data_IF_296663041398
#
_entry.id   IF_296663041398
#
_cell.length_a   1.000
_cell.length_b   1.000
_cell.length_c   1.000
_cell.angle_alpha   90.00
_cell.angle_beta   90.00
_cell.angle_gamma   90.00
#
_symmetry.space_group_name_H-M   'P 1'
#
loop_
_entity.id
_entity.type
_entity.pdbx_description
1 polymer ?
#
# COMPACT_ATOMS: atom_id res chain seq x y z
N UNK A 1 11.02 -10.46 -0.99
CA UNK A 1 11.06 -9.46 0.08
C UNK A 1 9.91 -9.53 0.49
N UNK A 2 9.82 -9.87 2.01
CA UNK A 2 8.86 -9.13 2.89
C UNK A 2 8.93 -7.69 3.25
N UNK A 3 7.35 -7.18 3.72
CA UNK A 3 7.76 -5.92 3.77
C UNK A 3 8.13 -5.63 5.38
N UNK A 4 8.71 -6.59 6.71
CA UNK A 4 9.11 -6.29 7.44
C UNK A 4 10.92 -6.31 7.02
N UNK A 5 11.25 -6.89 6.51
CA UNK A 5 12.30 -7.04 6.20
C UNK A 5 12.88 -5.54 5.35
N UNK A 6 11.71 -4.87 4.32
CA UNK A 6 12.03 -3.62 3.84
C UNK A 6 12.04 -2.32 4.51
N UNK A 7 11.19 -2.48 5.99
CA UNK A 7 11.32 -1.81 6.85
C UNK A 7 12.56 -1.70 8.06
N UNK A 8 12.59 -2.97 8.18
CA UNK A 8 14.32 -2.95 8.84
C UNK A 8 15.31 -2.13 8.23
N UNK A 9 15.11 -2.97 6.80
CA UNK A 9 16.49 -2.44 6.32
C UNK A 9 16.35 -0.51 6.02
N UNK A 10 15.02 -0.09 6.02
CA UNK A 10 15.26 1.22 5.68
C UNK A 10 15.78 2.05 7.27
N UNK A 11 14.52 1.17 8.41
CA UNK A 11 15.07 1.67 9.74
C UNK A 11 16.52 1.78 10.13
N UNK A 12 17.38 0.44 9.76
CA UNK A 12 18.92 0.54 9.57
C UNK A 12 19.30 1.60 8.91
N UNK A 13 19.39 2.02 7.77
CA UNK A 13 19.80 2.99 7.40
C UNK A 13 20.04 4.39 7.38
N UNK A 14 18.33 5.00 8.10
CA UNK A 14 18.21 6.01 9.04
C UNK A 14 18.56 5.93 10.15
N UNK A 15 19.15 4.83 10.85
CA UNK A 15 19.72 5.03 11.88
C UNK A 15 21.52 5.29 11.63
N UNK A 16 22.31 4.43 10.93
CA UNK A 16 23.52 4.91 10.02
C UNK A 16 23.57 6.00 10.13
N UNK A 17 22.61 6.68 8.79
CA UNK A 17 22.43 8.42 8.81
C UNK A 17 22.84 9.02 10.15
N UNK A 18 21.89 8.59 10.78
CA UNK A 18 21.82 9.20 12.23
C UNK A 18 23.42 9.33 12.54
N UNK A 19 24.16 7.88 13.10
CA UNK A 19 25.16 7.95 13.63
C UNK A 19 26.45 8.88 12.72
N UNK A 20 26.21 8.66 11.72
CA UNK A 20 27.23 9.17 10.70
C UNK A 20 27.03 11.03 10.69
N UNK A 21 25.64 11.80 10.79
CA UNK A 21 25.80 12.89 11.52
C UNK A 21 26.43 13.25 12.61
N UNK A 22 25.96 12.61 14.16
CA UNK A 22 25.81 12.84 15.15
C UNK A 22 27.72 12.54 15.66
N UNK A 23 28.60 11.85 15.00
CA UNK A 23 29.81 11.45 15.26
C UNK A 23 30.70 12.84 14.32
N UNK A 24 29.80 13.09 13.89
CA UNK A 24 30.66 14.51 12.85
C UNK A 24 30.22 15.62 13.35
N UNK A 25 28.78 16.01 14.24
CA UNK A 25 29.00 16.87 14.95
C UNK A 25 29.10 17.37 16.76
N UNK A 26 29.03 16.14 17.26
CA UNK A 26 29.84 15.90 18.47
C UNK A 26 31.08 16.40 18.56
N UNK A 27 32.01 16.34 18.12
CA UNK A 27 33.87 16.91 18.75
C UNK A 27 33.64 18.37 17.55
N UNK A 28 32.44 18.55 17.14
CA UNK A 28 32.50 19.89 16.43
C UNK A 28 32.14 20.96 17.48
N UNK A 29 30.61 20.28 18.01
CA UNK A 29 30.16 21.57 19.10
C UNK A 29 31.29 21.33 20.28
N UNK A 30 31.71 20.60 21.03
CA UNK A 30 32.93 20.51 21.84
C UNK A 30 33.85 21.74 21.50
N UNK A 31 34.34 21.95 20.17
CA UNK A 31 35.57 22.96 19.83
C UNK A 31 34.43 24.24 19.05
N UNK A 32 33.47 24.18 19.26
CA UNK A 32 33.00 25.52 18.92
C UNK A 32 32.55 26.40 20.00
N UNK A 33 31.27 25.28 21.30
CA UNK A 33 31.14 25.93 22.89
C UNK A 33 32.44 25.80 23.63
N UNK A 34 33.44 24.87 23.66
CA UNK A 34 34.24 24.90 25.08
C UNK A 34 35.53 25.70 23.99
N UNK A 35 36.19 25.61 23.09
CA UNK A 35 37.02 26.13 22.56
C UNK A 35 36.69 27.87 21.96
N UNK A 36 35.74 27.73 22.10
CA UNK A 36 35.48 29.11 21.04
C UNK A 36 35.70 29.30 19.77
N UNK A 37 35.99 28.07 19.42
CA UNK A 37 36.67 28.25 17.39
C UNK A 37 35.39 28.46 16.61
N UNK A 38 36.10 28.77 15.58
CA UNK A 38 35.15 29.80 14.91
C UNK A 38 34.65 28.55 13.59
N UNK A 39 33.60 28.20 12.94
CA UNK A 39 33.19 27.47 13.01
C UNK A 39 33.55 27.45 10.48
N UNK A 40 33.98 26.71 10.65
CA UNK A 40 34.86 26.72 8.77
C UNK A 40 33.53 26.51 8.42
N UNK A 41 33.73 27.52 6.92
CA UNK A 41 32.33 27.14 5.76
C UNK A 41 32.49 25.39 5.04
N UNK A 42 33.03 24.78 5.20
CA UNK A 42 33.50 23.38 5.03
C UNK A 42 33.12 22.52 5.78
N UNK A 43 33.10 22.66 7.29
CA UNK A 43 32.65 21.81 8.66
C UNK A 43 30.89 22.35 8.23
N UNK A 44 30.39 24.00 8.30
CA UNK A 44 29.15 24.00 7.80
C UNK A 44 28.43 23.46 7.48
N UNK A 45 29.11 23.40 5.63
CA UNK A 45 28.79 22.59 4.56
C UNK A 45 28.73 20.86 5.12
N UNK A 46 29.37 20.61 5.89
CA UNK A 46 29.30 19.02 6.08
C UNK A 46 27.96 18.65 6.85
N UNK A 47 27.96 19.60 7.90
CA UNK A 47 26.84 19.50 8.67
C UNK A 47 25.30 19.57 8.19
N UNK A 48 25.39 20.74 7.11
CA UNK A 48 23.80 20.75 6.22
C UNK A 48 23.80 19.28 5.36
N UNK A 49 25.09 18.66 4.90
CA UNK A 49 24.83 18.00 4.24
C UNK A 49 24.27 16.36 5.17
N UNK A 50 25.28 15.81 5.97
CA UNK A 50 24.83 15.02 7.08
C UNK A 50 23.10 14.98 7.50
N UNK A 51 22.85 16.27 7.96
CA UNK A 51 21.94 16.59 8.98
C UNK A 51 20.49 16.25 7.97
N UNK A 52 21.03 16.75 6.68
CA UNK A 52 19.77 16.88 5.46
C UNK A 52 19.63 15.69 4.96
N UNK A 53 20.60 14.87 4.84
CA UNK A 53 20.89 13.44 4.89
C UNK A 53 19.86 12.22 5.74
N UNK A 54 19.92 12.73 6.75
CA UNK A 54 19.70 11.87 8.15
C UNK A 54 18.12 12.29 7.88
N UNK A 55 18.22 13.53 8.42
CA UNK A 55 16.06 14.11 8.28
C UNK A 55 15.38 13.67 7.22
N UNK A 56 16.34 13.94 5.80
CA UNK A 56 14.99 13.17 4.80
C UNK A 56 15.32 11.64 4.77
N UNK A 57 16.24 11.21 5.13
CA UNK A 57 15.75 9.77 5.27
C UNK A 57 14.95 9.47 5.69
N UNK A 58 14.76 9.85 7.61
CA UNK A 58 13.49 9.89 8.06
C UNK A 58 12.64 10.29 7.72
N UNK A 59 11.90 11.39 7.24
CA UNK A 59 10.83 11.70 6.14
C UNK A 59 10.34 11.32 5.32
N UNK A 60 11.29 10.72 4.87
CA UNK A 60 10.88 9.58 3.62
C UNK A 60 10.23 8.16 3.81
N UNK A 61 11.20 7.78 5.11
CA UNK A 61 10.66 6.49 5.40
C UNK A 61 9.13 6.43 6.45
N UNK A 62 8.64 7.50 6.90
CA UNK A 62 7.70 8.02 7.52
C UNK A 62 6.48 7.64 6.26
N UNK A 63 6.90 9.08 4.79
CA UNK A 63 6.37 8.77 3.59
C UNK A 63 6.09 7.29 2.91
N UNK A 64 7.02 6.77 3.16
CA UNK A 64 6.33 5.35 2.20
C UNK A 64 6.17 4.29 3.61
N UNK A 65 6.03 4.57 4.85
CA UNK A 65 5.23 3.30 5.84
C UNK A 65 4.33 3.10 5.57
N UNK A 66 3.26 3.77 4.73
CA UNK A 66 1.91 3.52 4.62
C UNK A 66 1.98 2.35 3.38
N UNK A 67 2.91 2.60 2.28
CA UNK A 67 3.37 1.48 1.44
C UNK A 67 3.73 -0.03 1.46
N UNK A 68 4.20 -0.07 2.94
CA UNK A 68 4.57 -0.93 3.56
C UNK A 68 3.69 -1.73 4.66
N UNK A 69 2.51 -1.47 4.57
CA UNK A 69 1.22 -1.75 5.57
C UNK A 69 1.67 -2.01 6.63
N UNK A 70 2.98 -1.18 7.17
CA UNK A 70 3.49 -0.98 8.18
C UNK A 70 2.68 -0.45 10.00
N UNK A 71 1.37 0.56 9.67
CA UNK A 71 0.60 0.86 9.93
C UNK A 71 -0.91 -0.36 10.65
N UNK A 72 -0.73 -1.20 10.55
CA UNK A 72 -1.33 -2.30 10.44
C UNK A 72 -0.99 -2.65 11.90
N UNK A 73 -0.01 -2.30 12.73
CA UNK A 73 0.37 -2.41 14.01
C UNK A 73 1.01 -1.44 15.22
N UNK A 74 -0.39 -1.48 15.77
CA UNK A 74 -0.47 -0.05 16.99
C UNK A 74 0.89 0.32 17.59
N UNK A 75 1.62 -0.90 17.89
CA UNK A 75 2.46 -0.73 18.76
C UNK A 75 3.77 0.07 18.06
N UNK A 76 4.03 -0.88 16.79
CA UNK A 76 5.12 -0.22 15.91
C UNK A 76 5.09 1.41 15.66
N UNK A 77 3.54 1.39 14.72
CA UNK A 77 2.95 3.07 14.28
C UNK A 77 3.10 4.19 15.40
N UNK A 78 3.06 4.07 17.20
CA UNK A 78 3.19 4.71 18.14
C UNK A 78 4.76 4.76 18.39
N UNK A 79 5.24 3.91 18.04
CA UNK A 79 7.08 4.11 18.48
C UNK A 79 7.60 4.84 17.42
N UNK A 80 7.05 4.68 15.75
CA UNK A 80 7.76 5.37 15.04
C UNK A 80 7.26 6.68 15.28
N UNK A 81 6.02 7.27 15.51
CA UNK A 81 5.26 8.56 16.10
C UNK A 81 6.74 9.08 17.51
N UNK A 82 6.70 8.14 18.06
CA UNK A 82 7.77 8.73 19.20
C UNK A 82 9.19 8.84 19.03
N UNK A 83 9.47 7.90 17.89
CA UNK A 83 11.17 8.34 17.02
C UNK A 83 10.65 9.55 16.22
N UNK A 84 9.22 9.81 15.68
CA UNK A 84 9.50 10.94 14.84
C UNK A 84 9.41 12.61 15.67
N UNK A 85 8.61 12.57 16.54
CA UNK A 85 8.70 13.47 17.77
C UNK A 85 10.23 13.62 18.40
N UNK A 86 10.74 12.42 18.64
CA UNK A 86 11.99 12.66 18.77
C UNK A 86 13.11 13.26 17.58
N UNK A 87 13.20 13.40 16.79
CA UNK A 87 13.64 13.86 15.29
C UNK A 87 13.62 14.68 15.33
N UNK A 88 12.26 15.25 15.84
CA UNK A 88 11.81 16.56 15.20
C UNK A 88 12.53 17.61 16.30
N UNK A 89 12.38 17.35 17.44
CA UNK A 89 13.12 18.07 18.64
C UNK A 89 14.71 18.30 18.19
N UNK A 90 15.20 16.84 17.97
CA UNK A 90 16.61 17.28 16.98
C UNK A 90 16.64 18.16 16.11
N UNK A 91 15.72 18.30 15.20
CA UNK A 91 15.43 18.82 13.82
C UNK A 91 15.43 20.49 14.41
N UNK A 92 14.71 20.66 15.49
CA UNK A 92 14.32 22.08 15.71
C UNK A 92 16.00 22.81 16.43
N UNK A 93 16.80 21.75 17.13
CA UNK A 93 18.13 22.14 17.39
C UNK A 93 19.20 22.49 16.12
N UNK A 94 19.37 21.44 15.42
CA UNK A 94 19.84 21.49 14.12
C UNK A 94 19.36 22.89 13.38
N UNK A 95 18.17 23.33 12.97
CA UNK A 95 17.56 24.35 12.30
C UNK A 95 18.38 25.38 12.90
N UNK A 96 18.05 25.54 14.72
CA UNK A 96 18.41 26.70 15.23
C UNK A 96 20.33 26.68 15.22
N UNK A 97 21.34 25.79 15.30
CA UNK A 97 22.17 25.65 15.30
C UNK A 97 22.87 26.47 13.65
N UNK A 98 22.14 25.67 12.50
CA UNK A 98 22.61 26.65 11.18
C UNK A 98 22.50 27.94 10.73
N UNK A 99 20.86 28.36 11.71
CA UNK A 99 20.57 29.55 11.29
C UNK A 99 22.00 30.58 12.50
N UNK A 100 22.27 30.44 13.77
CA UNK A 100 23.19 30.83 14.14
C UNK A 100 24.45 31.18 13.33
N UNK A 101 24.98 29.57 13.06
CA UNK A 101 25.97 29.89 12.00
C UNK A 101 26.53 30.30 10.30
N UNK A 102 24.80 30.64 9.97
CA UNK A 102 24.74 30.71 8.41
C UNK A 102 25.61 31.91 7.95
N UNK A 103 26.34 32.89 8.99
CA UNK A 103 27.32 33.89 8.20
C UNK A 103 28.59 33.10 7.59
N UNK A 104 29.01 31.97 7.94
CA UNK A 104 29.72 30.99 7.66
C UNK A 104 29.85 30.65 5.96
N UNK A 105 28.46 30.73 5.25
CA UNK A 105 28.25 30.57 3.88
C UNK A 105 27.37 32.10 3.20
N UNK A 106 27.62 33.34 3.88
CA UNK A 106 27.99 34.42 3.13
C UNK A 106 26.36 34.24 2.61
N UNK A 107 25.60 34.09 2.93
CA UNK A 107 24.10 33.99 2.60
C UNK A 107 23.46 33.15 1.61
N UNK A 108 24.60 31.87 1.64
CA UNK A 108 24.11 30.26 0.61
C UNK A 108 23.09 29.76 1.68
N UNK A 109 23.29 29.46 3.28
CA UNK A 109 22.09 29.07 3.95
C UNK A 109 20.20 29.39 3.19
N UNK A 110 19.49 28.33 2.66
CA UNK A 110 18.36 28.38 2.40
C UNK A 110 17.69 27.87 3.75
N UNK A 111 16.39 28.98 4.16
CA UNK A 111 15.81 28.25 5.15
C UNK A 111 14.45 26.94 4.63
N UNK A 112 14.28 26.36 5.13
CA UNK A 112 13.47 25.46 5.42
C UNK A 112 12.29 25.54 4.67
N UNK A 113 11.80 24.56 3.95
CA UNK A 113 10.57 24.88 2.76
C UNK A 113 9.41 24.98 4.08
N UNK A 114 8.43 25.37 3.69
CA UNK A 114 7.02 25.35 4.31
C UNK A 114 6.39 23.26 4.42
N UNK A 115 6.72 22.81 3.58
CA UNK A 115 6.69 21.58 3.81
C UNK A 115 7.60 20.63 4.36
N UNK A 116 8.58 21.34 4.89
CA UNK A 116 9.44 20.21 5.45
C UNK A 116 9.60 19.47 6.66
N UNK A 117 9.26 18.26 6.59
CA UNK A 117 9.49 17.40 7.83
C UNK A 117 7.53 17.37 8.48
N UNK A 118 6.66 17.13 7.14
CA UNK A 118 5.11 17.45 7.50
C UNK A 118 4.98 16.12 7.36
N UNK A 119 5.54 15.30 7.12
CA UNK A 119 5.00 13.73 7.38
C UNK A 119 5.38 13.49 8.93
N UNK A 120 6.89 13.34 9.57
CA UNK A 120 6.75 13.45 10.98
C UNK A 120 5.76 14.12 12.04
N UNK A 121 5.83 15.59 11.56
CA UNK A 121 5.24 16.32 12.24
C UNK A 121 3.38 15.49 12.26
N UNK A 122 2.52 14.99 10.98
CA UNK A 122 1.45 13.97 10.90
C UNK A 122 1.65 13.27 12.10
N UNK A 123 3.01 12.06 12.14
CA UNK A 123 2.95 11.30 12.83
C UNK A 123 2.94 11.83 14.27
N UNK A 124 3.22 12.55 15.01
CA UNK A 124 2.88 12.91 16.18
C UNK A 124 1.94 13.38 16.48
N UNK A 125 1.33 14.50 15.41
CA UNK A 125 -0.25 14.75 15.89
C UNK A 125 -1.35 13.44 15.88
N UNK A 126 -1.10 12.90 15.13
CA UNK A 126 -2.07 11.44 15.17
C UNK A 126 -2.20 10.15 16.07
N UNK A 127 -0.79 9.91 16.46
CA UNK A 127 -0.69 8.69 17.15
C UNK A 127 0.00 8.98 19.01
N UNK A 128 0.19 10.10 18.92
CA UNK A 128 0.79 10.60 20.63
C UNK A 128 0.12 11.74 21.08
N UNK A 129 0.09 11.59 22.48
CA UNK A 129 -1.25 12.58 23.19
C UNK A 129 -0.69 14.13 22.91
N UNK A 130 -2.18 14.87 22.94
CA UNK A 130 -2.30 16.18 22.49
C UNK A 130 -1.37 17.01 23.31
N UNK A 131 -0.77 16.80 24.57
CA UNK A 131 0.57 17.60 25.27
C UNK A 131 1.53 17.88 24.32
N UNK A 132 1.80 16.97 24.13
CA UNK A 132 3.44 16.24 23.39
C UNK A 132 3.35 17.10 21.95
N UNK A 133 2.40 17.12 21.25
CA UNK A 133 2.33 17.58 20.06
C UNK A 133 1.77 19.28 19.99
N UNK A 134 1.13 19.72 20.95
CA UNK A 134 0.80 20.81 21.03
C UNK A 134 2.22 21.93 21.89
N UNK A 135 2.79 20.96 22.95
CA UNK A 135 4.33 21.42 23.25
C UNK A 135 5.03 21.73 22.17
N UNK A 136 5.34 20.99 20.76
CA UNK A 136 6.38 20.61 19.72
C UNK A 136 5.63 21.47 18.49
N UNK A 137 4.22 21.96 18.49
CA UNK A 137 3.89 22.69 17.62
C UNK A 137 3.89 24.10 17.81
N UNK A 138 4.03 24.64 19.41
CA UNK A 138 4.13 25.57 20.09
C UNK A 138 5.90 26.11 19.30
N UNK A 139 6.64 25.26 20.16
CA UNK A 139 8.30 25.12 20.14
C UNK A 139 8.64 25.39 18.38
N UNK A 140 8.13 24.58 17.27
CA UNK A 140 7.98 25.18 15.75
C UNK A 140 7.95 26.52 15.30
N UNK A 141 6.42 26.95 16.00
CA UNK A 141 5.70 27.94 15.88
C UNK A 141 6.63 29.26 16.35
N UNK A 142 7.13 29.66 17.55
CA UNK A 142 8.28 30.54 18.13
C UNK A 142 9.34 30.84 17.15
N UNK A 143 9.58 29.26 16.70
CA UNK A 143 11.15 29.86 16.25
C UNK A 143 10.63 30.00 14.78
N UNK A 144 9.62 29.63 14.13
CA UNK A 144 9.51 30.43 12.93
C UNK A 144 10.21 29.11 12.19
N UNK A 145 9.70 27.73 12.41
CA UNK A 145 9.48 26.16 11.64
C UNK A 145 8.35 26.00 10.73
N UNK A 146 8.30 25.69 9.66
CA UNK A 146 7.18 24.93 9.03
C UNK A 146 6.40 24.25 10.08
N UNK A 147 5.52 24.23 10.04
CA UNK A 147 4.15 23.46 11.25
C UNK A 147 3.12 22.65 10.47
N UNK A 148 3.15 23.21 8.48
CA UNK A 148 2.41 22.00 8.19
C UNK A 148 1.71 21.32 8.24
N UNK A 149 2.63 19.55 8.94
CA UNK A 149 1.83 18.73 9.31
C UNK A 149 0.52 18.76 10.56
N UNK A 150 1.43 19.51 11.26
CA UNK A 150 0.36 19.80 12.63
C UNK A 150 -0.79 20.63 11.59
N UNK A 151 -0.60 21.45 10.87
CA UNK A 151 -2.16 22.35 10.80
C UNK A 151 -2.72 21.45 9.69
N UNK A 152 -2.68 20.63 8.69
CA UNK A 152 -2.81 20.02 7.95
C UNK A 152 -3.26 18.71 7.90
N UNK A 153 -4.31 18.53 8.10
CA UNK A 153 -4.70 16.78 7.99
C UNK A 153 -4.33 16.51 6.68
N UNK A 154 -3.97 14.88 7.46
CA UNK A 154 -4.08 13.97 5.72
C UNK A 154 -5.05 13.47 4.94
N UNK A 155 -5.22 13.74 3.71
CA UNK A 155 -6.60 13.43 3.11
C UNK A 155 -6.81 11.71 3.70
N UNK A 156 -7.69 11.66 4.05
CA UNK A 156 -8.39 10.07 4.47
C UNK A 156 -7.65 8.85 3.08
N UNK A 157 -7.57 8.15 3.69
CA UNK A 157 -7.32 6.84 2.83
C UNK A 157 -8.54 6.08 2.76
N UNK A 158 -8.13 5.71 1.25
CA UNK A 158 -9.46 5.14 0.70
C UNK A 158 -9.88 3.98 1.25
N UNK A 159 -11.42 4.50 2.11
CA UNK A 159 -11.90 3.86 2.88
C UNK A 159 -11.47 2.33 2.70
N UNK A 160 -10.93 1.59 3.94
CA UNK A 160 -10.79 0.71 3.56
C UNK A 160 -12.39 -0.11 4.38
N UNK A 161 -12.93 -1.12 3.30
CA UNK A 161 -14.13 -1.61 2.90
C UNK A 161 -14.76 -1.93 4.68
N UNK A 162 -15.77 -1.60 4.71
CA UNK A 162 -16.18 -1.66 6.04
C UNK A 162 -16.90 -3.04 6.49
N UNK A 163 -16.58 -2.98 7.68
CA UNK A 163 -16.96 -5.03 7.86
C UNK A 163 -18.36 -5.17 7.53
N UNK A 164 -20.00 -4.09 7.77
CA UNK A 164 -20.68 -3.78 7.50
C UNK A 164 -21.14 -4.46 5.54
N UNK A 165 -20.45 -3.50 5.13
CA UNK A 165 -20.27 -3.56 3.49
C UNK A 165 -19.66 -4.86 2.53
N UNK A 166 -18.59 -5.47 3.90
CA UNK A 166 -18.31 -7.07 3.30
C UNK A 166 -19.10 -8.33 3.64
N UNK A 167 -19.81 -7.88 5.07
CA UNK A 167 -20.50 -8.49 5.22
C UNK A 167 -22.14 -8.74 4.04
N UNK A 168 -22.83 -7.31 3.71
CA UNK A 168 -23.35 -7.22 2.98
C UNK A 168 -23.44 -7.80 1.34
N UNK A 169 -22.28 -7.29 0.68
CA UNK A 169 -21.55 -8.25 0.07
C UNK A 169 -21.19 -9.85 -0.30
N UNK A 170 -21.11 -9.96 1.08
CA UNK A 170 -21.01 -11.77 0.89
C UNK A 170 -22.27 -12.84 1.34
N UNK A 171 -23.47 -11.98 2.17
CA UNK A 171 -24.73 -12.01 2.13
C UNK A 171 -25.81 -12.48 0.50
N UNK A 172 -25.16 -11.28 0.08
CA UNK A 172 -25.97 -10.83 -1.66
C UNK A 172 -25.23 -11.71 -2.63
N UNK A 173 -24.19 -12.39 -2.10
CA UNK A 173 -23.08 -13.33 -3.27
C UNK A 173 -24.02 -14.67 -3.18
N UNK A 174 -23.93 -14.63 -1.44
CA UNK A 174 -24.61 -16.29 -1.40
C UNK A 174 -26.10 -16.50 -1.67
N UNK A 175 -26.76 -15.29 -1.69
CA UNK A 175 -28.18 -15.51 -1.96
C UNK A 175 -28.59 -16.02 -3.48
N UNK A 176 -27.34 -15.25 -4.41
CA UNK A 176 -27.35 -15.15 -6.10
C UNK A 176 -26.94 -16.59 -6.07
N UNK A 177 -26.36 -17.23 -5.22
CA UNK A 177 -25.78 -18.70 -5.36
C UNK A 177 -26.52 -19.61 -5.01
N UNK A 178 -27.24 -19.59 -3.92
CA UNK A 178 -28.60 -20.17 -3.80
C UNK A 178 -29.35 -20.47 -4.98
N UNK A 179 -29.98 -19.08 -5.76
CA UNK A 179 -30.83 -19.19 -5.98
C UNK A 179 -30.55 -20.08 -7.79
N UNK A 180 -29.05 -19.78 -8.26
CA UNK A 180 -28.69 -20.92 -8.82
C UNK A 180 -28.66 -21.82 -9.46
N UNK A 181 -28.85 -22.53 -7.67
CA UNK A 181 -28.66 -24.03 -7.58
C UNK A 181 -30.18 -24.31 -7.70
N UNK A 182 -31.30 -23.57 -7.28
CA UNK A 182 -32.72 -24.06 -7.03
C UNK A 182 -32.99 -24.12 -8.53
N UNK A 183 -32.14 -22.87 -9.72
CA UNK A 183 -32.79 -22.80 -11.28
C UNK A 183 -32.21 -24.34 -11.59
N UNK A 184 -31.06 -25.02 -11.40
CA UNK A 184 -30.39 -26.09 -11.95
C UNK A 184 -30.86 -27.87 -11.39
N UNK A 185 -31.62 -27.56 -10.26
CA UNK A 185 -32.02 -28.86 -9.53
C UNK A 185 -33.51 -29.28 -9.58
N UNK A 186 -34.25 -28.37 -10.26
CA UNK A 186 -35.51 -28.45 -10.45
C UNK A 186 -36.06 -28.34 -11.60
N UNK A 187 -34.82 -28.46 -12.65
CA UNK A 187 -34.42 -29.02 -14.17
C UNK A 187 -34.26 -30.67 -14.62
N UNK A 188 -35.57 -31.53 -15.06
CA UNK A 188 -35.36 -32.59 -15.80
C UNK A 188 -34.73 -32.85 -16.97
N UNK A 189 -34.00 -33.90 -16.75
CA UNK A 189 -32.39 -34.02 -17.23
C UNK A 189 -31.75 -32.46 -17.65
N UNK A 190 -30.82 -32.10 -17.18
CA UNK A 190 -29.89 -30.98 -17.55
C UNK A 190 -29.40 -30.97 -18.91
N UNK A 191 -29.71 -30.14 -19.71
CA UNK A 191 -29.47 -29.91 -21.11
C UNK A 191 -28.39 -28.94 -21.48
N UNK A 192 -27.69 -29.01 -22.40
CA UNK A 192 -26.57 -28.25 -22.23
C UNK A 192 -26.29 -27.03 -21.77
N UNK A 193 -27.32 -26.23 -22.21
CA UNK A 193 -27.91 -24.83 -21.73
C UNK A 193 -28.33 -24.70 -20.64
N UNK A 194 -29.11 -25.59 -19.55
CA UNK A 194 -28.61 -25.22 -18.13
C UNK A 194 -27.62 -25.18 -17.69
N UNK A 195 -26.57 -26.60 -18.05
CA UNK A 195 -25.15 -26.33 -17.77
C UNK A 195 -24.34 -25.61 -18.18
N UNK A 196 -24.66 -24.62 -18.85
CA UNK A 196 -24.27 -23.21 -19.09
C UNK A 196 -24.64 -22.22 -18.16
N UNK A 197 -25.77 -22.15 -18.13
CA UNK A 197 -26.18 -21.15 -16.82
C UNK A 197 -26.24 -21.04 -16.05
N UNK A 198 -26.53 -22.48 -15.50
CA UNK A 198 -25.64 -22.96 -13.67
C UNK A 198 -24.12 -22.01 -13.39
N UNK A 199 -23.16 -22.57 -14.63
CA UNK A 199 -21.88 -22.08 -14.34
C UNK A 199 -21.21 -20.45 -14.60
N UNK A 200 -22.59 -20.24 -15.53
CA UNK A 200 -22.29 -18.48 -15.77
C UNK A 200 -22.73 -17.71 -14.51
N UNK A 201 -23.97 -18.21 -13.75
CA UNK A 201 -24.23 -17.21 -12.54
C UNK A 201 -23.59 -17.83 -11.25
N UNK A 202 -23.38 -19.02 -11.61
CA UNK A 202 -22.09 -19.36 -10.29
C UNK A 202 -20.99 -18.54 -10.38
N UNK A 203 -20.28 -18.22 -11.75
CA UNK A 203 -19.47 -17.33 -11.82
C UNK A 203 -19.45 -16.06 -11.64
N UNK A 204 -20.35 -15.49 -11.78
CA UNK A 204 -21.13 -13.97 -11.45
C UNK A 204 -21.36 -14.21 -9.40
N UNK A 205 -22.11 -14.82 -9.20
CA UNK A 205 -22.61 -15.07 -7.72
C UNK A 205 -20.91 -15.31 -7.05
N UNK A 206 -19.86 -15.80 -7.55
CA UNK A 206 -18.66 -16.10 -6.88
C UNK A 206 -17.67 -14.39 -7.11
N UNK A 207 -18.13 -13.92 -8.31
CA UNK A 207 -17.43 -11.96 -8.19
C UNK A 207 -17.88 -11.31 -7.37
N UNK A 208 -19.10 -11.38 -6.95
CA UNK A 208 -19.67 -10.86 -6.16
C UNK A 208 -19.44 -10.70 -4.24
N UNK A 209 -18.78 -12.00 -4.33
CA UNK A 209 -18.22 -12.08 -3.12
C UNK A 209 -16.91 -11.49 -2.58
N UNK A 210 -16.14 -10.71 -4.43
CA UNK A 210 -15.19 -10.60 -4.06
C UNK A 210 -14.79 -8.69 -4.39
N UNK A 211 -16.45 -8.22 -4.67
CA UNK A 211 -16.72 -6.50 -4.45
C UNK A 211 -16.72 -6.02 -3.08
N UNK A 212 -16.61 -7.01 -2.08
CA UNK A 212 -16.19 -6.48 -1.06
C UNK A 212 -14.30 -6.42 -0.36
N UNK A 213 -13.46 -7.34 -1.33
CA UNK A 213 -12.31 -7.07 -0.90
C UNK A 213 -11.64 -5.63 -1.77
N UNK A 214 -10.66 -5.09 -0.31
CA UNK A 214 -10.34 -4.02 -0.91
C UNK A 214 -8.93 -4.47 -1.57
N UNK A 215 -8.60 -3.90 -2.60
CA UNK A 215 -7.26 -4.16 -3.82
C UNK A 215 -7.58 -4.25 -4.81
N UNK A 216 -6.93 -4.02 -5.99
CA UNK A 216 -7.04 -3.78 -7.43
C UNK A 216 -6.18 -5.38 -8.15
N UNK A 217 -7.11 -6.63 -7.91
CA UNK A 217 -6.46 -8.19 -7.82
C UNK A 217 -6.10 -7.92 -9.52
N UNK A 218 -5.00 -7.27 -10.55
CA UNK A 218 -4.76 -6.75 -11.91
C UNK A 218 -3.75 -8.33 -12.41
N UNK A 219 -4.82 -9.51 -13.36
CA UNK A 219 -4.56 -9.87 -14.01
C UNK A 219 -4.43 -9.78 -15.60
N UNK A 220 -3.19 -9.98 -16.12
CA UNK A 220 -2.80 -9.58 -17.47
C UNK A 220 -2.57 -11.12 -18.65
N UNK A 221 -4.00 -10.90 -18.80
CA UNK A 221 -4.41 -11.81 -20.36
C UNK A 221 -3.91 -11.81 -21.55
N UNK A 222 -3.33 -12.69 -21.83
CA UNK A 222 -3.06 -12.75 -22.96
C UNK A 222 -3.99 -14.28 -24.83
N UNK A 223 -4.99 -13.10 -24.56
CA UNK A 223 -5.40 -14.39 -25.81
C UNK A 223 -4.94 -14.40 -27.19
N UNK A 224 -4.43 -15.59 -27.77
CA UNK A 224 -3.93 -15.69 -29.02
C UNK A 224 -4.90 -16.37 -30.29
N UNK A 225 -5.66 -15.67 -30.74
CA UNK A 225 -6.32 -16.24 -31.66
C UNK A 225 -6.44 -15.53 -32.73
N UNK A 226 -6.73 -15.94 -33.77
CA UNK A 226 -7.01 -15.13 -35.47
C UNK A 226 -6.27 -13.73 -35.65
N UNK A 227 -5.07 -13.46 -35.40
CA UNK A 227 -4.61 -11.97 -35.89
C UNK A 227 -4.30 -11.00 -35.74
N UNK A 228 -5.31 -10.59 -34.61
CA UNK A 228 -5.29 -9.39 -33.47
C UNK A 228 -4.72 -9.42 -31.87
N UNK A 229 -4.09 -8.66 -31.48
CA UNK A 229 -3.77 -9.13 -30.59
C UNK A 229 -4.14 -7.78 -29.08
N UNK A 230 -4.86 -8.75 -28.56
CA UNK A 230 -5.78 -8.20 -27.43
C UNK A 230 -5.74 -8.37 -26.20
N UNK A 231 -4.62 -7.06 -25.39
CA UNK A 231 -3.98 -6.95 -24.22
C UNK A 231 -5.45 -6.91 -23.23
N UNK A 232 -6.10 -7.75 -22.29
CA UNK A 232 -6.88 -7.26 -21.35
C UNK A 232 -6.09 -7.06 -19.61
N UNK A 233 -6.45 -6.16 -19.28
CA UNK A 233 -6.26 -6.16 -17.48
C UNK A 233 -7.40 -6.05 -17.00
N UNK A 234 -7.76 -6.98 -15.97
CA UNK A 234 -8.73 -7.25 -15.54
C UNK A 234 -8.58 -6.78 -14.19
N UNK A 235 -9.26 -6.21 -13.12
CA UNK A 235 -9.34 -5.88 -11.59
C UNK A 235 -9.76 -6.36 -10.76
N UNK A 236 -9.67 -7.04 -9.46
CA UNK A 236 -10.62 -7.31 -8.85
C UNK A 236 -11.84 -8.11 -8.71
N UNK A 237 -12.73 -8.29 -8.78
CA UNK A 237 -14.28 -9.22 -8.88
C UNK A 237 -13.88 -10.00 -10.30
N UNK A 238 -13.57 -8.81 -11.14
CA UNK A 238 -13.58 -8.58 -12.63
C UNK A 238 -12.48 -10.26 -13.34
N UNK A 239 -11.14 -9.96 -12.47
CA UNK A 239 -10.15 -11.08 -12.85
C UNK A 239 -10.81 -12.03 -12.47
N UNK A 240 -11.32 -12.55 -11.42
CA UNK A 240 -11.77 -13.70 -10.53
C UNK A 240 -12.70 -14.50 -11.48
N UNK A 241 -14.25 -13.61 -12.00
CA UNK A 241 -15.27 -13.91 -13.06
C UNK A 241 -14.56 -14.40 -14.28
N UNK A 242 -13.47 -13.61 -14.84
CA UNK A 242 -12.35 -14.02 -16.08
C UNK A 242 -11.90 -15.26 -16.10
N UNK A 243 -11.12 -15.88 -14.81
CA UNK A 243 -10.53 -16.95 -14.89
C UNK A 243 -11.55 -17.89 -15.16
N UNK A 244 -12.66 -17.59 -13.92
CA UNK A 244 -13.81 -18.61 -13.98
C UNK A 244 -14.50 -18.81 -15.23
N UNK A 245 -14.35 -18.33 -15.85
CA UNK A 245 -14.97 -18.28 -17.55
C UNK A 245 -14.13 -18.77 -18.22
N UNK A 246 -13.11 -18.34 -18.32
CA UNK A 246 -12.25 -19.11 -19.16
C UNK A 246 -11.44 -20.63 -18.72
N UNK A 247 -11.13 -20.69 -17.79
CA UNK A 247 -10.76 -22.38 -17.43
C UNK A 247 -11.97 -23.32 -17.53
N UNK A 248 -13.33 -23.13 -17.79
CA UNK A 248 -14.31 -23.92 -18.10
C UNK A 248 -15.11 -23.29 -19.42
N UNK A 249 -14.67 -23.46 -20.74
CA UNK A 249 -15.26 -23.08 -21.15
C UNK A 249 -16.43 -23.92 -22.03
N UNK A 250 -17.91 -23.49 -22.20
CA UNK A 250 -18.80 -24.52 -22.53
C UNK A 250 -18.87 -24.88 -23.81
N UNK A 251 -18.76 -26.42 -23.79
CA UNK A 251 -18.69 -27.54 -25.43
C UNK A 251 -19.70 -26.52 -26.28
N UNK A 252 -19.83 -26.12 -27.38
CA UNK A 252 -20.65 -25.96 -27.85
C UNK A 252 -20.94 -27.03 -29.08
N UNK A 253 -21.38 -28.30 -28.68
CA UNK A 253 -21.14 -29.52 -29.67
C UNK A 253 -22.30 -29.48 -30.57
N UNK A 254 -22.27 -28.87 -31.96
CA UNK A 254 -22.85 -29.31 -32.77
C UNK A 254 -23.52 -30.42 -33.22
N UNK A 255 -24.64 -30.92 -33.42
CA UNK A 255 -25.84 -31.49 -33.76
C UNK A 255 -25.52 -32.48 -34.87
N UNK A 256 -24.51 -32.98 -35.24
CA UNK A 256 -24.58 -33.93 -36.64
C UNK A 256 -24.44 -35.50 -35.82
N UNK A 257 -25.71 -35.57 -36.69
CA UNK A 257 -25.77 -37.34 -36.65
C UNK A 257 -24.95 -38.29 -37.69
N UNK A 258 -24.37 -39.61 -37.47
CA UNK A 258 -24.58 -40.64 -37.96
C UNK A 258 -25.06 -41.54 -38.24
N UNK A 259 -25.55 -42.74 -38.69
CA UNK A 259 -26.32 -43.63 -38.07
C UNK A 259 -25.74 -45.21 -38.41
N UNK A 260 -25.51 -46.16 -37.92
CA UNK A 260 -25.07 -47.51 -37.95
C UNK A 260 -25.33 -48.03 -36.81
N UNK A 261 -25.79 -49.89 -36.62
CA UNK A 261 -26.50 -50.45 -37.59
C UNK A 261 -27.30 -51.86 -36.91
N UNK A 262 -27.88 -52.87 -37.74
CA UNK A 262 -28.40 -53.75 -37.56
C UNK A 262 -27.86 -55.15 -36.50
N UNK A 263 -28.46 -55.39 -35.37
CA UNK A 263 -27.87 -56.87 -34.73
C UNK A 263 -28.70 -57.87 -35.96
N UNK A 264 -27.64 -59.06 -36.31
CA UNK A 264 -27.70 -60.22 -37.20
C UNK A 264 -28.97 -60.94 -36.33
N UNK A 265 -29.70 -62.02 -37.20
CA UNK A 265 -30.77 -62.64 -36.00
C UNK A 265 -29.94 -63.93 -36.57
N UNK A 266 -29.49 -65.09 -35.56
CA UNK A 266 -29.25 -66.47 -35.46
C UNK A 266 -30.83 -67.08 -35.31
N UNK A 267 -30.64 -67.70 -36.18
CA UNK A 267 -32.39 -68.75 -36.28
C UNK A 267 -31.42 -70.42 -36.99
N UNK A 268 -32.83 -71.28 -36.62
CA UNK A 268 -32.29 -72.32 -37.29
C UNK A 268 -31.56 -73.51 -36.07
N UNK A 269 -31.90 -74.83 -36.03
CA UNK A 269 -32.45 -75.93 -36.70
C UNK A 269 -33.61 -76.20 -36.13
N UNK A 270 -34.60 -76.70 -36.61
CA UNK A 270 -35.45 -77.63 -36.36
C UNK A 270 -36.26 -77.89 -37.80
N UNK A 271 -36.09 -79.57 -38.15
CA UNK A 271 -37.15 -80.17 -38.94
C UNK A 271 -37.35 -79.92 -40.53
#
# INVERSE_FOLDING_TARGET
MTNEIEVSRIEAKVNELKEVYLNYIEPLAHDVLENNTPLKAGQFTTCLRLGNAYFNALENFVANSGLLSAHLNGKWVTNLAETCHTALVSYYTYITFLRSHSECLRGAFAEPDKHAMAGMQRMVKEYLDPKTFEALFKKFSEAKLPIQGFTVEAHEDIKTISKAQLISCTVLGAVILAISICLSLYAPNPTPYQTFVFRTVLAVGLSMLIAGVPGFINVKFKASGLGQYFKAVAGGAIAVFLIIYLVNPAELTQSATPSTTQPSSLTAPNS
#
